data_IF_831909673402
#
_entry.id   IF_831909673402
#
_cell.length_a   1.000
_cell.length_b   1.000
_cell.length_c   1.000
_cell.angle_alpha   90.00
_cell.angle_beta   90.00
_cell.angle_gamma   90.00
#
_symmetry.space_group_name_H-M   'P 1'
#
loop_
_entity.id
_entity.type
_entity.pdbx_description
1 polymer ?
#
# COMPACT_ATOMS: atom_id res chain seq x y z
N UNK A 1 -2.24 -21.97 1.52
CA UNK A 1 -1.64 -22.83 1.88
C UNK A 1 -2.43 -24.15 2.32
N UNK A 2 -2.33 -25.04 1.79
CA UNK A 2 -2.88 -26.27 2.74
C UNK A 2 -2.07 -26.82 4.08
N UNK A 3 -3.08 -26.84 4.93
CA UNK A 3 -2.57 -27.40 6.49
C UNK A 3 -1.55 -28.27 5.96
N UNK A 4 -1.06 -29.02 5.44
CA UNK A 4 0.01 -29.90 4.86
C UNK A 4 1.47 -29.17 4.46
N UNK A 5 1.52 -27.77 3.92
CA UNK A 5 2.48 -27.40 3.71
C UNK A 5 3.11 -26.12 4.15
N UNK A 6 2.11 -26.11 5.47
CA UNK A 6 2.03 -24.75 6.63
C UNK A 6 3.62 -25.09 7.67
N UNK A 7 4.46 -25.00 7.77
CA UNK A 7 4.89 -25.35 8.93
C UNK A 7 4.65 -25.08 10.32
N UNK A 8 5.35 -25.79 10.96
CA UNK A 8 4.70 -26.16 12.71
C UNK A 8 4.59 -25.42 13.37
N UNK A 9 5.07 -24.44 13.15
CA UNK A 9 5.26 -23.11 14.43
C UNK A 9 4.68 -21.71 13.36
N UNK A 10 3.64 -22.03 12.56
CA UNK A 10 3.18 -20.90 12.22
C UNK A 10 1.82 -20.80 12.76
N UNK A 11 1.05 -19.60 13.26
CA UNK A 11 -0.23 -20.00 13.82
C UNK A 11 -1.41 -19.06 12.97
N UNK A 12 -2.58 -20.16 12.79
CA UNK A 12 -3.37 -19.26 11.99
C UNK A 12 -3.76 -18.06 13.02
N UNK A 13 -3.59 -16.92 12.30
CA UNK A 13 -4.68 -15.37 13.01
C UNK A 13 -5.45 -14.86 12.01
N UNK A 14 -6.90 -14.25 12.81
CA UNK A 14 -7.90 -14.05 12.58
C UNK A 14 -7.73 -12.45 12.58
N UNK A 15 -7.87 -11.63 11.32
CA UNK A 15 -7.85 -10.13 11.61
C UNK A 15 -8.40 -9.47 12.58
N UNK A 16 -9.91 -9.94 12.78
CA UNK A 16 -10.49 -9.83 13.89
C UNK A 16 -10.07 -9.51 15.44
N UNK A 17 -9.09 -10.63 15.45
CA UNK A 17 -8.79 -10.74 16.33
C UNK A 17 -7.34 -9.66 16.73
N UNK A 18 -6.76 -9.34 16.23
CA UNK A 18 -5.29 -9.01 15.86
C UNK A 18 -5.63 -6.71 15.64
N UNK A 19 -6.86 -6.58 15.22
CA UNK A 19 -6.89 -4.88 14.90
C UNK A 19 -8.13 -4.58 14.60
N UNK A 20 -8.31 -3.76 14.53
CA UNK A 20 -9.48 -2.65 14.29
C UNK A 20 -9.50 -1.86 13.21
N UNK A 21 -10.96 -2.43 12.40
CA UNK A 21 -11.03 -1.05 10.89
C UNK A 21 -11.39 0.35 11.26
N UNK A 22 -11.01 1.03 10.84
CA UNK A 22 -10.71 2.71 11.02
C UNK A 22 -11.38 3.18 9.85
N UNK A 23 -12.36 3.81 9.55
CA UNK A 23 -13.17 4.41 8.05
C UNK A 23 -12.44 5.71 7.48
N UNK A 24 -11.93 5.78 6.56
CA UNK A 24 -11.04 7.08 5.91
C UNK A 24 -11.87 8.18 6.11
N UNK A 25 -11.95 9.44 5.19
CA UNK A 25 -12.31 10.66 5.37
C UNK A 25 -14.12 10.37 4.99
N UNK A 26 -15.33 10.93 5.63
CA UNK A 26 -16.46 10.99 5.05
C UNK A 26 -16.96 12.50 4.73
N UNK A 27 -18.18 12.60 4.06
CA UNK A 27 -18.85 14.18 3.64
C UNK A 27 -17.86 14.92 3.39
N UNK A 28 -17.03 14.61 2.41
CA UNK A 28 -15.99 15.39 1.53
C UNK A 28 -16.22 15.38 0.25
N UNK A 29 -16.53 16.55 -0.39
CA UNK A 29 -16.86 17.39 -2.09
C UNK A 29 -15.08 17.47 -2.65
N UNK A 30 -15.50 17.55 -4.02
CA UNK A 30 -14.40 18.15 -4.70
C UNK A 30 -13.88 19.08 -4.20
N UNK A 31 -14.25 20.37 -3.94
CA UNK A 31 -14.01 21.38 -3.35
C UNK A 31 -13.06 21.09 -2.18
N UNK A 32 -12.96 19.98 -1.06
CA UNK A 32 -12.55 20.01 -0.02
C UNK A 32 -10.74 19.78 -0.41
N UNK A 33 -10.75 19.04 -1.60
CA UNK A 33 -9.78 18.30 -2.30
C UNK A 33 -8.51 19.77 -2.92
N UNK A 34 -9.75 20.71 -2.87
CA UNK A 34 -8.38 22.23 -3.46
C UNK A 34 -8.28 23.01 -2.08
N UNK A 35 -6.52 23.01 -2.48
CA UNK A 35 -5.95 23.93 -1.67
C UNK A 35 -6.46 23.62 0.02
N UNK A 36 -6.34 22.44 0.41
CA UNK A 36 -6.70 21.65 1.96
C UNK A 36 -5.47 22.03 2.22
N UNK A 37 -5.92 21.90 3.97
CA UNK A 37 -4.72 22.12 4.80
C UNK A 37 -4.44 21.48 5.91
N UNK A 38 -4.36 19.66 5.53
CA UNK A 38 -3.78 19.03 5.81
C UNK A 38 -3.65 17.60 4.68
N UNK A 39 -3.15 16.59 5.15
CA UNK A 39 -2.43 15.96 4.07
C UNK A 39 -3.49 14.47 4.03
N UNK A 40 -3.90 13.58 2.87
CA UNK A 40 -4.71 12.74 3.28
C UNK A 40 -3.65 11.49 2.30
N UNK A 41 -3.89 10.34 2.36
CA UNK A 41 -3.37 9.28 1.47
C UNK A 41 -3.78 9.13 0.17
N UNK A 42 -4.23 8.84 -0.50
CA UNK A 42 -4.77 8.50 -1.70
C UNK A 42 -5.30 7.16 -1.89
N UNK A 43 -6.35 6.85 -3.01
CA UNK A 43 -6.51 5.85 -3.43
C UNK A 43 -5.49 4.86 -4.17
N UNK A 44 -4.86 5.70 -4.78
CA UNK A 44 -3.84 4.67 -5.64
C UNK A 44 -2.50 4.48 -4.98
N UNK A 45 -2.27 5.06 -3.95
CA UNK A 45 -1.06 5.33 -3.22
C UNK A 45 -1.58 3.83 -2.45
N UNK A 46 -2.56 3.25 -2.27
CA UNK A 46 -2.85 2.08 -1.48
C UNK A 46 -2.66 0.72 -2.33
N UNK A 47 -3.21 1.43 -3.15
CA UNK A 47 -3.66 0.34 -4.45
C UNK A 47 -2.24 -0.34 -4.64
N UNK A 48 -1.52 1.07 -5.19
CA UNK A 48 -0.53 0.75 -6.04
C UNK A 48 1.51 -0.12 -5.10
N UNK A 49 1.51 0.40 -3.71
CA UNK A 49 2.52 0.23 -3.28
C UNK A 49 2.17 -1.01 -1.85
N UNK A 50 3.37 -0.64 -1.42
CA UNK A 50 3.02 -2.16 -0.27
C UNK A 50 2.84 -1.04 0.72
N UNK A 51 4.13 0.15 0.87
CA UNK A 51 4.25 1.11 2.20
C UNK A 51 4.20 2.04 1.42
N UNK A 52 3.19 2.81 1.77
CA UNK A 52 2.55 4.17 1.32
C UNK A 52 3.71 5.03 1.35
N UNK A 53 4.12 5.50 0.10
CA UNK A 53 4.48 6.53 -0.19
C UNK A 53 4.52 8.27 -0.10
N UNK A 54 4.94 8.57 0.90
CA UNK A 54 4.56 9.84 1.70
C UNK A 54 4.86 11.12 0.80
N UNK A 55 5.44 10.77 -0.29
CA UNK A 55 6.15 12.34 -0.92
C UNK A 55 5.23 12.54 -1.88
N UNK A 56 3.99 11.61 -1.97
CA UNK A 56 3.09 11.41 -2.81
C UNK A 56 1.46 11.87 -2.59
N UNK A 57 1.60 12.19 -1.17
CA UNK A 57 0.38 12.38 -0.40
C UNK A 57 -0.14 14.36 -1.08
N UNK A 58 -1.77 13.73 -1.09
CA UNK A 58 -2.34 14.81 -1.38
C UNK A 58 -3.04 15.68 -0.34
N UNK A 59 -3.86 17.16 -0.59
CA UNK A 59 -4.13 17.62 0.26
C UNK A 59 -5.87 18.03 0.17
N UNK A 60 -6.00 18.02 1.53
CA UNK A 60 -7.43 17.82 1.79
C UNK A 60 -8.03 18.63 2.84
N UNK A 61 -9.37 19.51 2.59
CA UNK A 61 -9.68 20.35 3.75
C UNK A 61 -10.52 19.78 5.23
N UNK A 62 -9.66 20.60 6.19
CA UNK A 62 -10.54 19.76 7.31
C UNK A 62 -11.06 21.15 8.04
N UNK A 63 -12.36 20.93 8.71
CA UNK A 63 -12.91 22.15 9.43
C UNK A 63 -12.04 22.03 10.71
N UNK A 64 -12.40 22.96 11.71
CA UNK A 64 -11.86 22.67 12.84
C UNK A 64 -12.60 22.09 13.74
N UNK A 65 -14.31 22.04 13.27
CA UNK A 65 -15.29 21.18 14.64
C UNK A 65 -15.57 19.72 13.65
N UNK A 66 -14.82 19.41 12.40
CA UNK A 66 -14.70 18.50 11.64
C UNK A 66 -14.03 17.28 12.63
N UNK A 67 -15.07 16.08 13.16
CA UNK A 67 -14.19 14.92 13.88
C UNK A 67 -14.25 13.81 11.95
N UNK A 68 -12.99 13.83 11.88
CA UNK A 68 -12.18 12.70 10.98
C UNK A 68 -11.47 11.81 11.43
N UNK A 69 -11.25 10.70 11.10
CA UNK A 69 -9.72 9.58 11.58
C UNK A 69 -9.15 9.80 10.99
N UNK A 70 -7.81 10.40 12.40
CA UNK A 70 -6.40 10.04 11.54
C UNK A 70 -5.71 8.93 11.97
N UNK A 71 -4.55 8.76 10.77
CA UNK A 71 -3.91 7.87 10.65
C UNK A 71 -2.54 8.03 11.84
N UNK A 72 -2.10 6.89 11.64
CA UNK A 72 -0.70 7.13 12.59
C UNK A 72 0.68 5.69 12.09
N UNK A 73 1.60 6.22 12.33
CA UNK A 73 2.87 4.70 12.04
C UNK A 73 1.95 3.39 12.39
N UNK A 74 2.52 2.86 11.24
CA UNK A 74 2.11 1.13 11.52
C UNK A 74 0.28 0.95 11.26
N UNK A 75 0.04 1.88 11.05
CA UNK A 75 -1.69 1.77 10.29
C UNK A 75 -1.49 0.86 8.89
N UNK A 76 -2.31 0.12 8.70
CA UNK A 76 -2.21 -0.76 7.39
C UNK A 76 -3.38 0.03 6.81
N UNK A 77 -3.81 0.15 5.27
CA UNK A 77 -4.45 0.92 4.50
C UNK A 77 -5.24 0.23 3.80
N UNK A 78 -6.21 -0.37 3.32
CA UNK A 78 -6.94 -1.05 2.40
C UNK A 78 -7.59 -0.76 1.55
N UNK A 79 -7.85 -0.84 0.03
CA UNK A 79 -9.13 -0.54 -0.89
C UNK A 79 -9.92 -1.47 -0.68
N UNK A 80 -11.29 -0.38 -0.39
CA UNK A 80 -12.56 -1.26 -0.27
C UNK A 80 -12.92 -1.68 -1.89
N UNK A 81 -12.69 -1.35 -2.61
CA UNK A 81 -13.47 -1.69 -4.01
C UNK A 81 -12.24 -1.49 -5.49
N UNK A 82 -12.50 -2.38 -6.31
CA UNK A 82 -11.92 -2.12 -7.55
C UNK A 82 -12.42 -2.58 -8.60
N UNK A 83 -12.32 -2.48 -9.68
CA UNK A 83 -12.79 -3.06 -11.07
C UNK A 83 -12.69 -4.56 -11.59
N UNK A 84 -11.79 -5.14 -10.84
CA UNK A 84 -10.94 -6.13 -10.55
C UNK A 84 -11.27 -6.87 -9.57
N UNK A 85 -11.51 -8.17 -9.44
CA UNK A 85 -11.78 -9.20 -7.82
C UNK A 85 -9.95 -9.02 -7.23
N UNK A 86 -9.00 -9.04 -8.33
CA UNK A 86 -7.60 -9.67 -7.98
C UNK A 86 -7.45 -8.42 -6.71
N UNK A 87 -7.78 -6.81 -7.17
CA UNK A 87 -7.08 -5.82 -6.78
C UNK A 87 -8.21 -5.39 -5.80
N UNK A 88 -8.81 -6.08 -4.71
CA UNK A 88 -9.90 -5.98 -4.26
C UNK A 88 -9.00 -6.40 -2.10
N UNK A 89 -8.66 -5.09 -1.89
CA UNK A 89 -8.42 -5.42 -0.24
C UNK A 89 -6.80 -5.75 -0.25
N UNK A 90 -5.87 -4.73 -1.53
CA UNK A 90 -4.82 -4.49 -1.55
C UNK A 90 -4.57 -3.72 -0.79
N UNK A 91 -3.30 -3.99 -0.15
CA UNK A 91 -2.63 -3.00 1.18
C UNK A 91 -1.81 -2.69 1.20
N UNK A 92 -1.43 -1.57 2.09
CA UNK A 92 -0.57 -0.89 1.91
C UNK A 92 0.12 -0.48 4.05
N UNK A 93 1.22 -0.41 4.22
CA UNK A 93 1.27 0.13 5.52
C UNK A 93 1.86 1.76 5.68
N UNK A 94 1.66 2.36 6.71
CA UNK A 94 2.31 4.00 6.76
C UNK A 94 3.54 3.30 7.74
N UNK A 95 4.63 4.02 7.25
CA UNK A 95 6.25 3.50 7.81
C UNK A 95 6.74 4.95 8.50
N UNK A 96 6.47 6.14 7.99
CA UNK A 96 6.86 7.24 8.26
C UNK A 96 5.91 8.12 9.52
N UNK A 97 6.42 8.58 10.46
CA UNK A 97 5.68 8.90 11.20
C UNK A 97 5.09 10.55 10.70
N UNK A 98 3.96 10.45 10.69
CA UNK A 98 3.24 12.11 10.21
C UNK A 98 2.07 12.56 11.13
N UNK A 99 2.11 13.52 11.63
CA UNK A 99 1.34 14.42 12.22
C UNK A 99 0.19 14.67 11.21
N UNK A 100 -1.02 14.11 11.66
CA UNK A 100 -2.49 14.31 11.59
C UNK A 100 -3.13 13.71 10.00
N UNK A 101 -2.91 12.83 9.28
CA UNK A 101 -2.30 11.93 8.05
C UNK A 101 -3.90 11.47 8.03
N UNK A 102 -4.73 11.82 6.69
CA UNK A 102 -5.84 11.24 6.77
C UNK A 102 -6.18 10.39 5.74
N UNK A 103 -7.45 9.18 5.42
CA UNK A 103 -7.07 8.27 4.12
C UNK A 103 -8.67 8.78 3.51
N UNK A 104 -8.11 8.60 2.18
CA UNK A 104 -9.39 8.63 1.16
C UNK A 104 -10.94 7.85 1.21
N UNK A 105 -11.49 8.07 1.14
CA UNK A 105 -13.16 7.36 1.30
C UNK A 105 -13.05 5.94 1.06
N UNK A 106 -12.51 5.64 -0.03
CA UNK A 106 -12.84 4.39 -0.99
C UNK A 106 -11.30 3.52 -0.01
N UNK A 107 -10.74 3.46 0.59
CA UNK A 107 -10.41 3.08 1.62
C UNK A 107 -10.60 3.19 3.28
N UNK A 108 -10.33 1.92 3.72
CA UNK A 108 -10.34 2.03 4.78
C UNK A 108 -8.59 1.58 5.53
N UNK A 109 -8.68 1.92 7.02
CA UNK A 109 -7.51 2.06 7.70
C UNK A 109 -7.55 0.44 8.60
N UNK A 110 -6.39 0.05 8.94
CA UNK A 110 -6.52 -1.27 9.89
C UNK A 110 -5.62 -0.90 10.88
N UNK A 111 -5.97 -1.03 12.15
CA UNK A 111 -4.61 -0.93 13.58
C UNK A 111 -4.54 -1.87 13.98
N UNK A 112 -3.14 -1.98 13.79
CA UNK A 112 -3.33 -3.89 14.60
C UNK A 112 -2.69 -3.14 16.08
N UNK A 113 -3.65 -4.00 17.45
CA UNK A 113 -3.49 -3.84 18.71
C UNK A 113 -2.27 -5.18 18.88
N UNK A 114 -2.04 -6.30 18.45
CA UNK A 114 -1.69 -7.36 18.70
C UNK A 114 0.19 -7.05 18.67
N UNK A 115 1.04 -7.12 19.53
CA UNK A 115 2.29 -7.48 19.29
C UNK A 115 2.78 -7.67 18.64
N UNK A 116 2.33 -9.35 18.88
CA UNK A 116 3.13 -10.72 17.73
C UNK A 116 2.89 -10.43 16.52
N UNK A 117 2.35 -9.43 15.93
CA UNK A 117 1.94 -9.12 14.50
C UNK A 117 2.73 -7.91 14.33
N UNK A 118 3.76 -8.26 12.85
CA UNK A 118 4.67 -6.56 12.22
C UNK A 118 3.57 -6.27 11.09
N UNK A 119 3.22 -5.43 11.02
CA UNK A 119 2.59 -4.55 9.99
C UNK A 119 2.94 -4.40 8.44
N UNK A 120 4.63 -4.21 8.69
CA UNK A 120 5.17 -4.02 7.10
C UNK A 120 4.89 -5.45 6.75
N UNK A 121 5.33 -7.05 7.58
CA UNK A 121 5.65 -8.19 7.32
C UNK A 121 3.72 -8.61 6.49
N UNK A 122 3.19 -8.17 7.17
CA UNK A 122 1.35 -8.61 7.13
C UNK A 122 0.90 -7.75 5.73
N UNK A 123 1.59 -6.49 5.59
CA UNK A 123 1.28 -5.82 4.58
C UNK A 123 2.12 -6.64 2.78
N UNK A 124 3.16 -6.83 2.70
CA UNK A 124 3.74 -7.91 1.74
C UNK A 124 3.01 -9.25 2.04
N UNK A 125 2.52 -9.99 3.23
CA UNK A 125 1.78 -11.04 2.95
C UNK A 125 0.54 -10.88 2.22
N UNK A 126 -0.05 -9.99 2.65
CA UNK A 126 -1.31 -9.55 2.05
C UNK A 126 -1.22 -9.40 0.38
N UNK A 127 -0.16 -8.92 0.02
CA UNK A 127 0.13 -8.48 -1.45
C UNK A 127 0.53 -10.03 -2.00
N UNK A 128 0.70 -10.73 -1.43
CA UNK A 128 1.42 -12.23 -2.10
C UNK A 128 0.55 -12.73 -2.63
N UNK A 129 0.61 -13.83 -3.02
CA UNK A 129 -0.39 -15.10 -4.10
C UNK A 129 -0.98 -15.40 -2.96
N UNK A 130 -0.47 -15.71 -1.94
CA UNK A 130 -1.15 -16.48 -0.57
C UNK A 130 -2.06 -15.33 -0.04
N UNK A 131 -1.98 -13.99 0.36
CA UNK A 131 -2.97 -13.52 0.80
C UNK A 131 -4.16 -13.16 -0.28
N UNK A 132 -3.31 -12.52 -1.38
CA UNK A 132 -4.28 -12.35 -2.43
C UNK A 132 -5.72 -13.30 -2.36
N UNK A 133 -5.53 -14.87 -2.77
CA UNK A 133 -5.76 -15.61 -3.13
C UNK A 133 -7.40 -15.54 -1.85
N UNK A 134 -6.60 -15.33 -0.71
CA UNK A 134 -7.88 -15.24 0.68
C UNK A 134 -8.92 -13.81 0.42
N UNK A 135 -8.32 -12.67 -0.18
CA UNK A 135 -9.10 -11.86 -0.45
C UNK A 135 -10.15 -11.97 -1.93
N UNK A 136 -9.13 -12.20 -2.65
CA UNK A 136 -10.33 -12.21 -3.93
C UNK A 136 -11.54 -13.15 -3.65
N UNK A 137 -11.67 -13.95 -2.89
CA UNK A 137 -12.65 -14.86 -2.86
C UNK A 137 -13.49 -14.06 -1.78
N UNK A 138 -13.57 -13.30 -1.21
CA UNK A 138 -14.14 -11.78 -0.65
C UNK A 138 -14.73 -10.90 -1.54
N UNK A 139 -14.52 -10.52 -2.70
CA UNK A 139 -14.67 -9.71 -3.49
C UNK A 139 -16.22 -10.16 -4.25
N UNK A 140 -16.83 -9.28 -3.75
CA UNK A 140 -18.58 -9.03 -4.15
C UNK A 140 -18.89 -8.27 -5.32
N UNK A 141 -19.23 -9.00 -6.01
CA UNK A 141 -19.90 -7.35 -7.53
C UNK A 141 -19.93 -8.47 -8.57
N UNK A 142 -20.31 -7.73 -9.71
CA UNK A 142 -20.43 -7.98 -11.00
C UNK A 142 -19.77 -7.29 -12.12
N UNK A 143 -19.45 -5.66 -11.84
CA UNK A 143 -18.96 -4.79 -12.54
C UNK A 143 -17.92 -4.17 -11.58
N UNK A 144 -18.21 -4.17 -10.31
CA UNK A 144 -17.53 -2.97 -9.37
C UNK A 144 -17.47 -3.99 -8.54
N UNK A 145 -16.11 -5.02 -7.56
CA UNK A 145 -16.04 -5.24 -6.59
C UNK A 145 -15.88 -4.95 -5.31
N UNK A 146 -16.56 -5.24 -4.72
CA UNK A 146 -16.67 -4.56 -3.07
C UNK A 146 -15.86 -5.75 -2.21
N UNK A 147 -15.30 -5.27 -0.77
CA UNK A 147 -14.76 -6.25 0.23
C UNK A 147 -15.71 -5.37 1.58
N UNK A 148 -16.25 -6.01 1.79
CA UNK A 148 -16.70 -6.18 2.89
C UNK A 148 -16.15 -6.17 4.47
N UNK A 149 -16.69 -5.07 5.27
CA UNK A 149 -15.71 -4.94 6.87
C UNK A 149 -15.70 -6.53 7.40
N UNK A 150 -16.99 -7.01 7.92
CA UNK A 150 -17.32 -8.46 7.91
C UNK A 150 -16.84 -9.44 7.58
N UNK A 151 -17.13 -9.44 5.86
CA UNK A 151 -15.33 -10.03 5.23
C UNK A 151 -14.10 -10.31 5.82
N UNK A 152 -13.74 -8.89 5.62
CA UNK A 152 -12.09 -8.67 6.03
C UNK A 152 -12.19 -9.29 7.59
N UNK A 153 -12.75 -8.87 8.39
CA UNK A 153 -12.76 -9.59 9.86
C UNK A 153 -12.65 -11.18 10.30
N UNK A 154 -13.27 -11.53 9.34
CA UNK A 154 -12.92 -13.03 9.26
C UNK A 154 -12.21 -13.74 8.33
N UNK A 155 -11.04 -13.01 7.64
CA UNK A 155 -9.91 -13.47 6.84
C UNK A 155 -8.52 -13.91 7.79
N UNK A 156 -8.42 -15.03 7.53
CA UNK A 156 -7.23 -16.02 8.42
C UNK A 156 -6.18 -16.11 7.76
N UNK A 157 -5.52 -15.73 8.16
CA UNK A 157 -3.57 -16.08 7.68
C UNK A 157 -2.78 -16.99 8.78
N UNK A 158 -2.11 -17.62 8.22
CA UNK A 158 -1.12 -17.88 9.16
C UNK A 158 -0.10 -17.34 9.19
N UNK A 159 0.49 -17.06 10.33
CA UNK A 159 1.43 -16.48 10.69
C UNK A 159 2.91 -17.02 11.08
N UNK A 160 4.26 -16.97 11.10
CA UNK A 160 5.13 -16.72 11.93
C UNK A 160 5.29 -16.20 13.01
N UNK A 161 6.37 -16.57 13.73
CA UNK A 161 6.89 -16.11 15.20
C UNK A 161 7.22 -14.83 14.85
N UNK A 162 7.33 -13.24 15.69
CA UNK A 162 7.18 -12.55 15.27
C UNK A 162 8.76 -12.38 14.35
N UNK A 163 9.85 -12.45 15.33
CA UNK A 163 11.14 -12.69 14.80
C UNK A 163 11.27 -12.81 13.14
N UNK A 164 11.01 -13.79 12.55
CA UNK A 164 10.88 -14.67 11.47
C UNK A 164 9.67 -13.60 10.49
N UNK A 165 8.65 -12.92 11.02
CA UNK A 165 8.02 -11.93 10.68
C UNK A 165 9.20 -10.78 9.95
N UNK A 166 9.86 -10.12 10.95
CA UNK A 166 10.45 -9.01 10.73
C UNK A 166 11.65 -9.09 9.88
N UNK A 167 12.22 -10.52 10.09
CA UNK A 167 13.01 -10.62 9.41
C UNK A 167 13.10 -11.06 7.91
N UNK A 168 11.38 -11.61 7.81
CA UNK A 168 10.93 -11.55 6.16
C UNK A 168 10.80 -10.21 6.01
N UNK A 169 10.23 -8.93 6.51
CA UNK A 169 9.95 -7.63 6.18
C UNK A 169 11.02 -7.31 5.68
N UNK A 170 12.34 -7.54 6.59
CA UNK A 170 13.08 -6.57 6.63
C UNK A 170 13.97 -6.42 4.64
N UNK A 171 13.56 -8.23 4.52
CA UNK A 171 14.97 -8.47 3.38
C UNK A 171 14.06 -8.20 2.14
N UNK A 172 12.70 -7.88 2.27
CA UNK A 172 11.50 -7.64 1.22
C UNK A 172 11.91 -5.98 1.06
N UNK A 173 11.72 -5.42 1.78
CA UNK A 173 12.20 -3.93 1.88
C UNK A 173 13.11 -3.88 1.14
N UNK A 174 14.42 -4.53 1.65
CA UNK A 174 15.63 -3.62 1.23
C UNK A 174 15.64 -3.99 -0.37
N UNK A 175 15.32 -5.36 -0.91
CA UNK A 175 15.03 -5.86 -1.65
C UNK A 175 14.10 -5.09 -3.06
N UNK A 176 13.56 -3.68 -2.64
CA UNK A 176 11.94 -3.25 -2.91
C UNK A 176 12.65 -1.53 -3.40
N UNK A 177 13.60 -1.80 -2.03
CA UNK A 177 14.66 -0.36 -2.19
C UNK A 177 15.53 -0.53 -3.49
N UNK A 178 16.44 -1.46 -3.46
CA UNK A 178 17.13 -2.03 -4.34
C UNK A 178 16.30 -1.99 -5.74
N UNK A 179 15.05 -2.50 -6.18
CA UNK A 179 14.42 -2.83 -6.99
C UNK A 179 14.24 -1.21 -8.04
N UNK A 180 13.61 -0.07 -6.39
CA UNK A 180 13.27 1.54 -6.58
C UNK A 180 14.67 1.97 -7.48
N UNK A 181 16.08 1.81 -6.64
CA UNK A 181 17.42 2.34 -7.14
C UNK A 181 17.66 2.25 -8.73
N UNK A 182 17.54 0.59 -9.20
CA UNK A 182 17.86 -0.11 -10.20
C UNK A 182 16.23 0.96 -11.44
N UNK A 183 15.46 0.77 -10.87
CA UNK A 183 14.43 1.37 -11.85
C UNK A 183 14.98 2.78 -12.06
N UNK A 184 15.13 3.94 -11.63
CA UNK A 184 15.72 5.24 -11.13
C UNK A 184 17.15 5.28 -12.30
N UNK A 185 18.04 4.22 -12.09
CA UNK A 185 19.04 4.17 -12.68
C UNK A 185 18.96 4.01 -14.35
N UNK A 186 18.23 2.79 -14.41
CA UNK A 186 17.73 2.77 -15.80
C UNK A 186 16.87 4.46 -16.51
N UNK A 187 16.07 4.71 -15.84
CA UNK A 187 15.61 6.53 -16.67
C UNK A 187 16.28 6.78 -16.46
N UNK A 188 17.22 7.20 -15.76
CA UNK A 188 18.12 8.33 -16.13
C UNK A 188 19.26 8.15 -17.08
N UNK A 189 19.72 6.40 -17.31
CA UNK A 189 20.25 5.72 -18.62
C UNK A 189 19.47 6.22 -19.60
N UNK A 190 18.31 6.36 -20.38
CA UNK A 190 17.39 6.20 -21.05
C UNK A 190 17.23 7.57 -21.55
N UNK A 191 17.03 8.67 -20.45
CA UNK A 191 17.43 9.93 -21.20
C UNK A 191 18.40 10.38 -21.06
N UNK A 192 19.90 9.85 -20.39
CA UNK A 192 20.92 10.24 -21.61
C UNK A 192 21.33 9.70 -23.06
N UNK A 193 20.42 8.35 -23.03
CA UNK A 193 20.50 7.84 -24.33
C UNK A 193 19.86 8.58 -25.07
N UNK A 194 18.77 9.22 -24.77
CA UNK A 194 17.57 9.74 -25.82
C UNK A 194 18.13 11.32 -26.37
N UNK A 195 19.26 12.44 -25.27
CA UNK A 195 20.02 13.42 -25.54
C UNK A 195 20.91 13.02 -26.12
N UNK A 196 21.61 12.14 -26.24
CA UNK A 196 23.12 11.50 -26.96
C UNK A 196 22.48 11.19 -28.54
N UNK A 197 21.29 10.40 -28.41
CA UNK A 197 20.95 10.58 -29.91
C UNK A 197 20.18 11.86 -30.87
N UNK A 198 19.54 12.65 -29.74
CA UNK A 198 19.29 13.42 -30.43
C UNK A 198 20.70 14.49 -30.99
N UNK A 199 21.63 14.72 -29.83
CA UNK A 199 22.94 15.27 -30.60
C UNK A 199 23.96 14.84 -31.51
N UNK A 200 23.79 13.59 -31.80
CA UNK A 200 24.43 12.95 -32.51
C UNK A 200 23.66 12.83 -34.01
N UNK A 201 21.92 12.83 -33.98
CA UNK A 201 21.56 13.02 -35.18
C UNK A 201 20.90 14.47 -35.36
N UNK A 202 21.42 15.42 -34.77
CA UNK A 202 20.98 17.05 -35.41
C UNK A 202 22.63 17.32 -35.74
N UNK A 203 23.81 16.76 -35.91
CA UNK A 203 25.02 16.80 -36.20
C UNK A 203 25.62 18.17 -35.00
N UNK A 204 25.00 18.33 -33.40
CA UNK A 204 25.58 18.99 -32.38
C UNK A 204 27.30 18.47 -31.96
N UNK A 205 26.82 17.37 -32.20
CA UNK A 205 28.29 16.37 -32.00
C UNK A 205 28.41 15.16 -32.81
N UNK A 206 30.18 15.85 -33.20
CA UNK A 206 30.33 14.89 -34.67
C UNK A 206 31.68 13.76 -33.60
N UNK A 207 31.01 12.40 -34.17
CA UNK A 207 31.78 11.31 -34.01
C UNK A 207 32.85 10.91 -34.66
N UNK A 208 33.18 11.59 -35.92
CA UNK A 208 34.23 11.57 -36.71
C UNK A 208 34.95 12.86 -36.98
N UNK A 209 36.37 12.69 -36.57
CA UNK A 209 36.89 14.34 -36.99
C UNK A 209 37.39 14.06 -38.81
N UNK A 210 37.07 15.33 -39.42
CA UNK A 210 37.61 15.40 -40.76
C UNK A 210 39.25 15.52 -40.70
#
# INVERSE_FOLDING_TARGET
MDALTTPSNWQRVRFGDIGITINGLVGKTKQDFINGNAKYITFLNVLNNVIIDTSILENVKIYPNEKQNSFKKYDLFFNTSSETPKEVGMCAVLLDDIDQVFLNSFCFGFRIFDKAVDGLFLSYLINSEIGRKAFENLAQGSTRYNLSKSGFNNVCLFLPPLNEQIAIADILSALDKEIASLKNKKRQFENIKKALNHDLMSAKIRVLKK
#
